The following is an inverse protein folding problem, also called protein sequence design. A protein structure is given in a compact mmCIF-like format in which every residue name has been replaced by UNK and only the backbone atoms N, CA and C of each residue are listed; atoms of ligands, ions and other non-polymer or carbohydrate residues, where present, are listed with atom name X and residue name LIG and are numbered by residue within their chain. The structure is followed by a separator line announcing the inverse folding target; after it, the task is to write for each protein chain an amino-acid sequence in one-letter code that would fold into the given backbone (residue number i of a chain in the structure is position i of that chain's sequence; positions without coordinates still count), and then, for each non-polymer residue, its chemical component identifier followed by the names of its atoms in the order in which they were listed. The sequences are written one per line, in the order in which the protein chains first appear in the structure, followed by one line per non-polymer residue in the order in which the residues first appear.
data_IF_071573485032
#
_entry.id   IF_071573485032
#
_cell.length_a   1.000
_cell.length_b   1.000
_cell.length_c   1.000
_cell.angle_alpha   90.00
_cell.angle_beta   90.00
_cell.angle_gamma   90.00
#
_symmetry.space_group_name_H-M   'P 1'
#
loop_
_entity.id
_entity.type
_entity.pdbx_description
1 polymer ?
#
# COMPACT_ATOMS: atom_id res chain seq x y z
N UNK A 1 0.02 13.96 -108.41
CA UNK A 1 0.50 12.70 -106.97
C UNK A 1 0.53 14.29 -105.52
N UNK A 2 0.56 15.50 -106.16
CA UNK A 2 0.67 16.40 -104.86
C UNK A 2 -1.30 16.20 -104.39
N UNK A 3 -2.49 16.51 -105.15
CA UNK A 3 -3.67 16.12 -104.27
C UNK A 3 -3.64 14.79 -103.56
N UNK A 4 -2.94 14.05 -104.10
CA UNK A 4 -3.34 12.78 -102.82
C UNK A 4 -2.81 13.15 -101.53
N UNK A 5 -1.51 13.67 -101.35
CA UNK A 5 -1.15 14.03 -100.03
C UNK A 5 -1.85 15.49 -99.62
N UNK A 6 -2.63 15.93 -100.17
CA UNK A 6 -3.22 16.85 -99.39
C UNK A 6 -4.40 16.43 -98.43
N UNK A 7 -5.01 15.72 -99.70
CA UNK A 7 -6.18 14.65 -99.09
C UNK A 7 -5.93 13.90 -97.34
N UNK A 8 -4.72 13.15 -97.90
CA UNK A 8 -4.13 12.80 -96.53
C UNK A 8 -3.62 13.51 -95.64
N UNK A 9 -3.31 14.46 -95.91
CA UNK A 9 -2.57 15.57 -94.44
C UNK A 9 -4.20 16.46 -94.14
N UNK A 10 -4.81 16.38 -94.50
CA UNK A 10 -6.25 17.38 -94.21
C UNK A 10 -6.93 16.08 -93.60
N UNK A 11 -6.94 14.67 -93.68
CA UNK A 11 -7.99 13.23 -93.06
C UNK A 11 -7.06 13.83 -91.45
N UNK A 12 -5.79 13.14 -91.88
CA UNK A 12 -4.42 13.30 -90.55
C UNK A 12 -5.01 14.20 -89.61
N UNK A 13 -4.81 15.51 -90.16
CA UNK A 13 -5.37 17.04 -88.87
C UNK A 13 -6.47 16.95 -88.22
N UNK A 14 -7.46 15.95 -89.13
CA UNK A 14 -8.82 15.92 -89.09
C UNK A 14 -9.02 15.07 -87.85
N UNK A 15 -8.44 13.64 -88.02
CA UNK A 15 -8.82 12.53 -86.85
C UNK A 15 -7.17 13.38 -85.65
N UNK A 16 -6.54 13.77 -85.57
CA UNK A 16 -5.95 14.75 -84.60
C UNK A 16 -6.98 15.47 -83.71
N UNK A 17 -7.17 16.50 -84.31
CA UNK A 17 -8.14 17.64 -83.99
C UNK A 17 -9.09 17.03 -83.25
N UNK A 18 -10.24 15.59 -83.70
CA UNK A 18 -10.95 14.95 -82.93
C UNK A 18 -10.50 14.28 -81.66
N UNK A 19 -9.44 13.71 -81.82
CA UNK A 19 -8.54 13.03 -80.83
C UNK A 19 -8.21 13.61 -79.98
N UNK A 20 -7.30 14.94 -79.89
CA UNK A 20 -7.37 16.44 -79.16
C UNK A 20 -8.30 16.72 -78.21
N UNK A 21 -9.94 17.28 -79.13
CA UNK A 21 -10.85 17.07 -78.53
C UNK A 21 -11.73 15.81 -77.65
N UNK A 22 -11.49 14.79 -77.51
CA UNK A 22 -11.78 13.70 -76.94
C UNK A 22 -11.05 13.52 -75.62
N UNK A 23 -10.04 13.74 -75.99
CA UNK A 23 -8.85 13.81 -74.80
C UNK A 23 -9.37 15.13 -73.24
N UNK A 24 -9.42 16.32 -74.13
CA UNK A 24 -9.67 17.45 -73.49
C UNK A 24 -11.11 17.24 -72.80
N UNK A 25 -11.87 16.80 -73.06
CA UNK A 25 -13.15 15.88 -72.53
C UNK A 25 -13.25 14.68 -71.54
N UNK A 26 -12.55 14.04 -72.01
CA UNK A 26 -12.15 12.74 -70.77
C UNK A 26 -11.36 13.65 -69.38
N UNK A 27 -10.60 14.57 -70.03
CA UNK A 27 -9.75 15.13 -68.37
C UNK A 27 -11.11 16.08 -68.19
N UNK A 28 -11.88 16.78 -68.62
CA UNK A 28 -12.76 17.32 -67.90
C UNK A 28 -13.42 16.43 -66.85
N UNK A 29 -14.46 15.83 -66.99
CA UNK A 29 -15.10 14.45 -66.45
C UNK A 29 -14.36 13.87 -65.51
N UNK A 30 -12.44 13.60 -65.51
CA UNK A 30 -11.82 13.23 -64.56
C UNK A 30 -11.75 14.49 -63.60
N UNK A 31 -11.44 16.23 -63.69
CA UNK A 31 -11.24 16.75 -62.91
C UNK A 31 -12.85 17.01 -62.12
N UNK A 32 -13.88 16.68 -62.64
CA UNK A 32 -15.65 16.63 -62.20
C UNK A 32 -15.39 15.80 -61.08
N UNK A 33 -15.00 14.58 -61.59
CA UNK A 33 -15.38 13.51 -60.43
C UNK A 33 -14.37 13.03 -59.37
N UNK A 34 -13.59 14.12 -59.92
CA UNK A 34 -12.25 14.38 -58.38
C UNK A 34 -12.70 15.60 -57.35
N UNK A 35 -13.41 16.74 -57.87
CA UNK A 35 -14.41 17.76 -57.30
C UNK A 35 -15.11 16.78 -56.43
N UNK A 36 -16.41 16.46 -56.81
CA UNK A 36 -17.34 15.82 -56.73
C UNK A 36 -16.73 14.49 -55.41
N UNK A 37 -15.41 13.98 -55.59
CA UNK A 37 -14.97 13.41 -54.22
C UNK A 37 -14.18 13.89 -53.18
N UNK A 38 -13.74 15.05 -53.52
CA UNK A 38 -12.78 15.91 -52.27
C UNK A 38 -14.46 16.27 -51.81
N UNK A 39 -14.93 16.91 -52.25
CA UNK A 39 -16.65 17.61 -51.69
C UNK A 39 -17.35 16.64 -50.39
N UNK A 40 -17.43 15.46 -50.93
CA UNK A 40 -18.02 14.23 -50.34
C UNK A 40 -17.26 13.92 -49.19
N UNK A 41 -15.73 14.19 -49.22
CA UNK A 41 -14.89 13.56 -48.37
C UNK A 41 -14.91 14.95 -47.09
N UNK A 42 -14.66 16.10 -47.31
CA UNK A 42 -15.18 17.42 -46.81
C UNK A 42 -16.60 17.30 -46.03
N UNK A 43 -17.87 16.93 -46.97
CA UNK A 43 -19.17 16.67 -46.02
C UNK A 43 -18.82 15.69 -45.00
N UNK A 44 -18.46 14.63 -45.35
CA UNK A 44 -17.79 13.70 -44.46
C UNK A 44 -16.70 14.01 -43.28
N UNK A 45 -16.06 14.68 -43.07
CA UNK A 45 -15.40 14.91 -42.36
C UNK A 45 -16.12 16.62 -41.50
N UNK A 46 -17.07 17.14 -42.29
CA UNK A 46 -17.45 18.30 -41.79
C UNK A 46 -18.84 17.36 -40.31
N UNK A 47 -19.35 16.35 -40.88
CA UNK A 47 -20.66 15.78 -40.17
C UNK A 47 -19.57 14.93 -38.88
N UNK A 48 -18.52 14.70 -39.06
CA UNK A 48 -17.81 14.24 -37.90
C UNK A 48 -17.30 14.99 -36.82
N UNK A 49 -16.75 16.40 -36.90
CA UNK A 49 -16.94 17.63 -36.64
C UNK A 49 -17.82 17.81 -35.77
N UNK A 50 -19.01 17.98 -36.48
CA UNK A 50 -20.36 18.53 -35.37
C UNK A 50 -20.79 17.46 -34.40
N UNK A 51 -20.37 15.55 -34.80
CA UNK A 51 -20.70 14.95 -33.78
C UNK A 51 -19.50 15.09 -32.70
N UNK A 52 -18.55 15.38 -32.79
CA UNK A 52 -17.36 15.75 -32.11
C UNK A 52 -17.22 16.77 -30.83
N UNK A 53 -18.36 17.84 -31.79
CA UNK A 53 -18.23 19.11 -31.22
C UNK A 53 -19.34 19.05 -30.01
N UNK A 54 -20.58 18.57 -31.10
CA UNK A 54 -21.86 18.00 -29.63
C UNK A 54 -21.20 16.94 -28.69
N UNK A 55 -20.25 15.92 -29.01
CA UNK A 55 -19.89 15.33 -27.76
C UNK A 55 -18.91 15.42 -26.85
N UNK A 56 -18.29 16.91 -27.26
CA UNK A 56 -17.20 17.74 -26.14
C UNK A 56 -17.66 19.06 -25.50
N UNK A 57 -19.28 19.07 -26.27
CA UNK A 57 -20.22 20.41 -25.34
C UNK A 57 -20.90 19.31 -24.24
N UNK A 58 -21.23 18.32 -24.60
CA UNK A 58 -21.88 17.04 -23.59
C UNK A 58 -20.93 16.63 -22.49
N UNK A 59 -19.90 16.66 -22.83
CA UNK A 59 -18.77 16.35 -21.45
C UNK A 59 -18.21 17.55 -20.89
N UNK A 60 -18.02 18.78 -21.46
CA UNK A 60 -17.75 19.68 -20.76
C UNK A 60 -19.04 20.50 -19.95
N UNK A 61 -20.68 20.00 -20.20
CA UNK A 61 -21.49 20.66 -19.53
C UNK A 61 -21.44 19.28 -18.49
N UNK A 62 -21.07 18.33 -18.85
CA UNK A 62 -20.96 17.12 -17.16
C UNK A 62 -19.50 17.95 -16.82
N UNK A 63 -18.82 18.00 -17.54
CA UNK A 63 -17.44 18.74 -15.79
C UNK A 63 -18.43 19.70 -15.13
N UNK A 64 -18.79 20.87 -15.87
CA UNK A 64 -19.19 21.84 -15.30
C UNK A 64 -20.11 21.60 -13.93
N UNK A 65 -21.20 20.44 -14.42
CA UNK A 65 -22.30 20.31 -13.70
C UNK A 65 -22.41 19.20 -12.44
N UNK A 66 -21.25 18.18 -12.51
CA UNK A 66 -20.77 17.16 -11.82
C UNK A 66 -19.81 17.22 -10.83
N UNK A 67 -18.73 17.75 -11.93
CA UNK A 67 -17.39 17.77 -11.26
C UNK A 67 -16.67 18.78 -10.20
N UNK A 68 -17.25 20.04 -10.84
CA UNK A 68 -16.96 21.32 -10.13
C UNK A 68 -17.88 21.22 -8.74
N UNK A 69 -19.16 20.93 -8.31
CA UNK A 69 -19.61 21.03 -7.59
C UNK A 69 -19.12 20.00 -6.49
N UNK A 70 -19.23 18.52 -6.73
CA UNK A 70 -18.10 17.51 -6.07
C UNK A 70 -17.05 17.67 -5.45
N UNK A 71 -16.16 19.01 -6.03
CA UNK A 71 -14.75 19.34 -5.89
C UNK A 71 -15.04 20.06 -4.88
N UNK A 72 -15.45 20.77 -5.30
CA UNK A 72 -16.11 22.07 -3.86
C UNK A 72 -16.60 21.46 -2.23
N UNK A 73 -17.59 20.38 -2.70
CA UNK A 73 -18.20 20.21 -1.58
C UNK A 73 -16.97 18.94 -1.00
N UNK A 74 -15.57 18.11 -1.87
CA UNK A 74 -14.64 17.73 -0.88
C UNK A 74 -13.73 18.42 -0.41
N UNK A 75 -13.86 19.59 -1.17
CA UNK A 75 -12.66 20.68 -0.69
C UNK A 75 -13.31 21.19 1.28
N UNK A 76 -14.55 21.58 0.73
CA UNK A 76 -15.33 21.96 1.66
C UNK A 76 -15.17 20.67 3.46
N UNK A 77 -15.41 19.58 2.97
CA UNK A 77 -15.11 18.66 3.77
C UNK A 77 -13.71 18.58 4.54
N UNK A 78 -12.63 18.43 3.19
CA UNK A 78 -11.14 18.34 3.94
C UNK A 78 -11.00 19.93 4.77
N UNK A 79 -11.65 20.95 4.29
CA UNK A 79 -11.25 22.05 5.15
C UNK A 79 -11.64 21.97 6.58
N UNK A 80 -12.86 20.76 7.30
CA UNK A 80 -13.71 21.06 7.90
C UNK A 80 -13.07 19.93 9.11
N UNK A 81 -11.68 18.50 7.92
CA UNK A 81 -11.33 17.84 8.41
C UNK A 81 -10.03 18.38 9.07
N UNK A 82 -9.50 19.52 8.63
CA UNK A 82 -8.18 20.23 9.04
C UNK A 82 -8.62 20.84 10.37
N UNK A 83 -9.25 21.59 10.10
CA UNK A 83 -9.84 22.86 11.24
C UNK A 83 -10.58 21.71 12.49
N UNK A 84 -10.80 20.25 12.41
CA UNK A 84 -11.05 19.52 13.58
C UNK A 84 -9.66 18.50 13.51
N UNK A 85 -8.86 18.49 12.84
CA UNK A 85 -7.56 17.91 13.25
C UNK A 85 -6.13 18.84 14.02
N UNK A 86 -6.48 20.46 13.85
CA UNK A 86 -5.77 21.63 14.42
C UNK A 86 -6.47 21.82 15.84
N UNK A 87 -7.83 21.32 15.89
CA UNK A 87 -8.48 21.22 17.56
C UNK A 87 -7.79 20.47 18.21
N UNK A 88 -7.77 18.99 17.72
CA UNK A 88 -7.01 17.96 18.41
C UNK A 88 -5.90 18.09 18.52
N UNK A 89 -4.78 18.89 17.73
CA UNK A 89 -3.61 19.49 18.18
C UNK A 89 -3.19 20.30 19.13
N UNK A 90 -4.14 21.07 19.34
CA UNK A 90 -4.13 22.25 20.33
C UNK A 90 -4.72 21.67 21.46
N UNK A 91 -5.23 20.82 21.91
CA UNK A 91 -5.82 19.77 22.88
C UNK A 91 -4.66 19.31 23.50
N UNK A 92 -4.04 18.47 22.82
CA UNK A 92 -2.64 17.81 22.40
C UNK A 92 -1.15 18.43 23.37
N UNK A 93 -1.40 19.63 22.61
CA UNK A 93 -0.86 20.61 23.01
C UNK A 93 -0.77 21.02 25.05
N UNK A 94 -2.07 21.15 25.04
CA UNK A 94 -2.21 21.50 26.01
C UNK A 94 -1.95 20.49 27.34
N UNK A 95 -2.32 19.60 26.97
CA UNK A 95 -2.05 18.18 27.53
C UNK A 95 -0.81 18.36 27.99
N UNK A 96 -0.06 18.28 26.81
CA UNK A 96 1.34 18.22 27.08
C UNK A 96 2.07 18.98 28.03
N UNK A 97 1.64 20.68 27.82
CA UNK A 97 1.81 21.65 29.00
C UNK A 97 1.55 21.25 30.18
N UNK A 98 0.62 20.84 30.61
CA UNK A 98 0.37 20.26 31.66
C UNK A 98 0.85 19.33 32.35
N UNK A 99 1.02 18.25 31.30
CA UNK A 99 2.14 16.92 31.95
C UNK A 99 3.70 17.13 32.25
N UNK A 100 3.91 18.54 31.34
CA UNK A 100 5.67 19.14 31.96
C UNK A 100 5.70 19.95 33.04
N UNK A 101 4.55 20.62 33.10
CA UNK A 101 4.22 21.48 34.70
C UNK A 101 4.56 20.56 36.05
N UNK A 102 3.56 19.11 35.91
CA UNK A 102 3.53 18.27 36.90
C UNK A 102 4.99 17.16 36.68
N UNK A 103 5.40 16.93 36.04
CA UNK A 103 7.07 16.63 35.85
C UNK A 103 7.77 17.79 36.55
N UNK A 104 8.01 18.78 36.26
CA UNK A 104 8.78 19.88 36.92
C UNK A 104 8.20 19.91 38.30
N UNK A 105 7.01 19.52 38.83
CA UNK A 105 6.61 19.52 39.93
C UNK A 105 7.29 18.30 40.89
N UNK A 106 7.18 17.32 40.44
CA UNK A 106 7.86 16.30 40.48
C UNK A 106 9.07 16.23 41.06
N UNK A 107 10.06 16.74 39.57
CA UNK A 107 11.04 16.95 40.01
C UNK A 107 11.53 17.97 41.12
N UNK A 108 10.99 18.97 41.30
CA UNK A 108 11.48 20.06 42.61
C UNK A 108 10.88 18.92 44.08
N UNK A 109 9.99 18.44 44.49
CA UNK A 109 9.52 17.22 45.33
C UNK A 109 10.81 16.82 45.41
N UNK A 110 11.91 15.92 44.35
CA UNK A 110 12.83 14.59 44.46
C UNK A 110 13.87 16.08 45.03
N UNK A 111 13.97 17.44 44.54
CA UNK A 111 14.90 18.20 45.38
C UNK A 111 15.15 18.30 46.51
N UNK A 112 13.64 18.90 46.70
CA UNK A 112 13.52 19.27 48.07
C UNK A 112 13.46 18.02 49.10
N UNK A 113 13.77 16.70 49.14
CA UNK A 113 13.80 15.32 49.76
C UNK A 113 14.87 14.94 49.32
N UNK A 114 15.89 15.60 48.59
CA UNK A 114 17.30 15.08 48.57
C UNK A 114 18.02 16.15 49.74
N UNK A 115 17.67 17.23 49.88
CA UNK A 115 17.62 18.38 50.86
C UNK A 115 17.41 18.07 52.31
N UNK A 116 16.12 17.70 52.27
CA UNK A 116 15.87 16.65 53.66
C UNK A 116 16.43 15.13 54.13
N UNK A 117 17.36 14.94 53.30
CA UNK A 117 18.28 13.31 53.90
C UNK A 117 19.12 14.26 53.80
N UNK A 118 19.74 14.94 52.95
CA UNK A 118 21.30 15.60 53.43
C UNK A 118 20.96 15.93 55.03
N UNK A 119 19.93 16.73 55.18
CA UNK A 119 19.82 17.55 56.58
C UNK A 119 19.32 15.93 57.85
N UNK A 120 18.90 15.10 57.30
CA UNK A 120 18.75 14.17 58.41
C UNK A 120 20.07 13.29 58.47
N UNK A 121 20.94 12.94 58.01
CA UNK A 121 22.50 12.52 57.69
C UNK A 121 23.00 13.37 58.58
N UNK A 122 23.03 14.70 58.56
CA UNK A 122 23.88 16.07 59.23
C UNK A 122 23.35 15.83 60.69
N UNK A 123 21.79 15.30 60.83
CA UNK A 123 21.17 15.07 62.54
C UNK A 123 21.99 13.96 62.92
N UNK A 124 21.81 13.04 62.11
CA UNK A 124 22.41 11.36 62.58
C UNK A 124 24.02 11.95 63.14
N UNK A 125 24.37 12.30 62.63
CA UNK A 125 26.15 12.30 62.64
C UNK A 125 26.04 13.30 63.96
N UNK A 126 25.17 14.27 64.03
CA UNK A 126 25.50 15.06 65.59
C UNK A 126 24.78 14.21 66.30
N UNK A 127 23.58 13.43 66.70
CA UNK A 127 23.41 12.44 67.69
C UNK A 127 24.46 11.88 67.80
N UNK A 128 25.16 10.65 66.78
CA UNK A 128 25.87 9.78 66.86
C UNK A 128 27.24 10.12 67.22
N UNK A 129 27.90 11.58 67.27
CA UNK A 129 28.73 12.04 68.24
C UNK A 129 28.27 12.14 69.70
N UNK A 130 27.05 12.77 69.91
CA UNK A 130 26.52 12.95 71.22
C UNK A 130 26.50 11.26 71.77
N UNK A 131 25.74 10.42 71.35
CA UNK A 131 25.60 9.06 71.83
C UNK A 131 26.42 8.23 71.84
N UNK A 132 28.07 8.79 71.22
CA UNK A 132 29.20 8.28 71.34
C UNK A 132 30.24 8.80 73.14
N UNK A 133 29.15 9.43 73.70
CA UNK A 133 29.01 9.83 75.26
C UNK A 133 28.36 8.96 76.05
N UNK A 134 27.37 8.19 75.99
CA UNK A 134 26.21 7.34 76.57
C UNK A 134 26.39 5.70 75.97
N UNK A 135 26.72 4.95 76.25
CA UNK A 135 26.66 3.69 75.81
C UNK A 135 25.96 2.95 77.52
N UNK A 136 25.17 2.83 76.83
CA UNK A 136 23.61 1.35 77.55
C UNK A 136 22.59 1.29 77.12
N UNK A 137 21.92 2.26 76.45
CA UNK A 137 20.71 2.38 76.15
C UNK A 137 20.33 2.17 74.35
N UNK A 138 21.64 1.72 73.78
CA UNK A 138 22.01 2.17 72.27
C UNK A 138 21.59 0.56 71.63
N UNK A 139 21.01 -0.54 72.37
CA UNK A 139 21.57 -1.71 71.32
C UNK A 139 20.23 -1.78 70.84
N UNK A 140 18.96 -1.94 71.63
CA UNK A 140 17.94 -2.31 70.76
C UNK A 140 17.41 -1.12 69.69
N UNK A 141 18.04 0.02 70.04
CA UNK A 141 17.50 1.16 68.75
C UNK A 141 18.56 0.74 67.83
N UNK A 142 19.73 0.15 67.76
CA UNK A 142 20.75 -0.38 66.76
C UNK A 142 19.88 -1.28 66.02
N UNK A 143 20.00 -2.30 66.56
CA UNK A 143 18.30 -3.35 65.66
C UNK A 143 17.93 -2.89 64.67
N UNK A 144 16.76 -2.10 65.44
CA UNK A 144 15.91 -1.39 64.57
C UNK A 144 16.32 -0.45 63.71
N UNK A 145 17.25 0.56 63.93
CA UNK A 145 17.96 1.05 62.63
C UNK A 145 18.40 0.26 61.69
N UNK A 146 19.25 -0.49 61.95
CA UNK A 146 19.50 -1.81 61.24
C UNK A 146 18.23 -2.22 60.21
N UNK A 147 17.04 -2.56 60.56
CA UNK A 147 15.84 -3.18 59.45
C UNK A 147 15.91 -1.74 58.82
N UNK A 148 15.81 -0.85 59.03
CA UNK A 148 14.97 0.67 58.54
C UNK A 148 16.67 0.74 57.76
N UNK A 149 17.67 0.36 57.54
CA UNK A 149 18.49 0.48 56.65
C UNK A 149 18.20 -0.77 55.45
N UNK A 150 17.90 -1.79 56.10
CA UNK A 150 17.33 -2.66 55.11
C UNK A 150 16.53 -2.17 54.12
N UNK A 151 15.57 -2.15 54.74
CA UNK A 151 14.59 -1.37 54.20
C UNK A 151 14.29 -0.18 53.23
N UNK A 152 15.38 0.72 53.70
CA UNK A 152 16.22 2.02 52.65
C UNK A 152 17.06 1.15 51.22
N UNK A 153 17.62 0.40 51.36
CA UNK A 153 18.44 -0.67 50.90
C UNK A 153 17.80 -0.91 49.62
N UNK A 154 16.56 -2.05 50.44
CA UNK A 154 15.40 -2.21 49.08
C UNK A 154 14.79 -1.18 48.40
N UNK A 155 14.55 0.19 48.53
CA UNK A 155 14.41 0.90 48.23
C UNK A 155 14.87 1.41 47.45
N UNK A 156 16.44 1.50 47.70
CA UNK A 156 17.10 2.21 46.70
C UNK A 156 17.53 1.04 45.60
N UNK A 157 17.13 -0.17 45.78
CA UNK A 157 16.95 -1.16 44.20
C UNK A 157 16.14 -0.61 44.12
N UNK A 158 14.68 -0.93 44.11
CA UNK A 158 13.79 -0.20 43.30
C UNK A 158 13.77 0.98 42.47
N UNK A 159 14.36 2.09 43.36
CA UNK A 159 14.56 3.51 42.62
C UNK A 159 15.80 3.40 41.14
N UNK A 160 16.94 2.57 41.53
CA UNK A 160 17.72 2.60 40.43
C UNK A 160 16.77 1.25 39.24
N UNK A 161 15.86 0.64 39.42
CA UNK A 161 15.41 -0.12 38.65
C UNK A 161 14.23 0.75 37.95
N UNK A 162 13.70 1.35 38.55
CA UNK A 162 13.26 2.82 38.14
C UNK A 162 13.54 3.84 37.12
N UNK A 163 14.82 4.32 37.51
CA UNK A 163 15.89 4.98 36.39
C UNK A 163 16.37 4.14 35.59
N UNK A 164 16.66 2.93 34.92
CA UNK A 164 17.00 1.76 34.41
C UNK A 164 15.39 2.13 33.03
N UNK A 165 14.52 1.61 34.09
CA UNK A 165 12.99 1.60 32.85
C UNK A 165 13.04 3.50 32.61
N UNK A 166 13.30 3.86 33.59
CA UNK A 166 12.72 5.66 32.73
C UNK A 166 13.82 5.57 31.92
N UNK A 167 15.65 5.40 31.75
CA UNK A 167 15.90 5.40 30.42
C UNK A 167 16.26 4.68 29.66
N UNK A 168 15.54 3.58 29.46
CA UNK A 168 15.02 2.81 28.02
C UNK A 168 13.78 3.06 27.89
N UNK A 169 13.11 3.57 28.34
CA UNK A 169 11.86 4.71 27.80
C UNK A 169 12.05 5.98 26.99
N UNK A 170 13.36 6.56 27.77
CA UNK A 170 13.81 8.11 27.11
C UNK A 170 14.60 6.95 25.32
N UNK A 171 15.61 6.42 25.55
CA UNK A 171 16.04 6.15 24.55
C UNK A 171 15.17 5.55 23.49
N UNK A 172 14.00 4.93 23.98
CA UNK A 172 12.67 4.82 22.50
C UNK A 172 12.17 5.78 22.25
N UNK A 173 12.05 6.97 22.99
CA UNK A 173 11.62 7.87 22.43
C UNK A 173 12.52 8.56 21.89
N UNK A 174 14.09 8.55 22.17
CA UNK A 174 14.86 9.46 21.25
C UNK A 174 14.80 8.96 19.84
N UNK A 175 14.63 7.67 19.90
CA UNK A 175 14.91 6.95 18.39
C UNK A 175 13.63 6.88 17.60
N UNK A 176 12.31 6.82 18.15
CA UNK A 176 10.89 7.07 17.76
C UNK A 176 11.14 8.84 17.13
N UNK A 177 12.12 9.80 17.78
CA UNK A 177 11.73 11.27 17.24
C UNK A 177 13.07 11.30 16.59
N UNK A 178 14.07 10.67 16.53
CA UNK A 178 15.08 10.58 15.88
C UNK A 178 14.38 9.65 14.28
N UNK A 179 13.72 8.46 14.24
CA UNK A 179 12.88 8.36 13.10
C UNK A 179 11.99 9.51 12.44
N UNK A 180 11.21 10.08 13.27
CA UNK A 180 10.33 10.89 12.79
C UNK A 180 10.92 12.45 12.31
N UNK A 181 12.37 12.91 12.72
CA UNK A 181 13.24 13.77 12.57
C UNK A 181 14.04 13.48 10.56
N UNK A 182 13.82 11.83 11.14
CA UNK A 182 14.41 11.89 9.49
C UNK A 182 13.31 11.67 8.00
N UNK A 183 12.43 11.54 9.08
CA UNK A 183 11.08 11.45 7.94
C UNK A 183 10.89 13.12 7.73
N UNK A 184 10.76 13.84 8.89
CA UNK A 184 10.38 15.52 8.30
C UNK A 184 11.09 16.10 7.51
N UNK A 185 12.85 15.73 7.61
CA UNK A 185 14.14 16.22 6.94
C UNK A 185 14.13 15.78 5.49
N UNK A 186 13.60 14.45 5.24
CA UNK A 186 13.23 13.78 3.93
C UNK A 186 12.02 14.46 3.35
N UNK A 187 10.79 14.47 3.85
CA UNK A 187 10.18 15.45 3.23
C UNK A 187 9.84 16.56 3.01
N UNK A 188 10.70 17.59 3.84
CA UNK A 188 11.37 18.68 3.46
C UNK A 188 12.01 18.98 2.98
N UNK A 189 13.04 18.05 2.26
CA UNK A 189 14.12 18.17 0.93
C UNK A 189 13.55 17.89 -0.29
N UNK A 190 12.41 17.10 -0.20
CA UNK A 190 11.97 16.26 -1.53
C UNK A 190 11.04 17.50 -2.20
N UNK A 191 10.20 17.81 -0.98
CA UNK A 191 9.35 19.13 -1.03
C UNK A 191 9.45 20.08 -1.69
N UNK A 192 11.15 20.99 -1.12
CA UNK A 192 11.49 21.90 -1.79
C UNK A 192 12.32 21.30 -3.05
N UNK A 193 12.96 20.16 -3.21
CA UNK A 193 13.32 19.86 -4.40
C UNK A 193 12.50 19.98 -5.53
N UNK A 194 10.94 19.66 -5.53
CA UNK A 194 9.69 19.51 -5.99
C UNK A 194 9.29 20.53 -6.76
N UNK A 195 9.16 21.39 -6.14
CA UNK A 195 8.90 23.03 -5.84
C UNK A 195 9.74 23.66 -6.86
N UNK A 196 11.49 23.44 -6.81
CA UNK A 196 12.08 23.82 -7.41
C UNK A 196 12.53 22.94 -9.08
N UNK A 197 11.89 21.76 -9.55
CA UNK A 197 11.63 21.33 -9.89
C UNK A 197 10.94 21.10 -11.21
N UNK A 198 9.69 21.81 -10.89
CA UNK A 198 8.42 21.60 -11.41
C UNK A 198 7.98 20.33 -11.58
N UNK A 199 8.29 19.34 -10.99
CA UNK A 199 7.92 17.74 -11.48
C UNK A 199 6.66 17.09 -10.45
N UNK A 200 5.81 16.78 -11.08
CA UNK A 200 4.65 16.49 -10.29
C UNK A 200 5.18 15.03 -9.77
N UNK A 201 5.07 14.94 -8.04
CA UNK A 201 5.34 13.99 -7.38
C UNK A 201 5.16 12.89 -7.92
N UNK A 202 6.46 11.95 -7.79
CA UNK A 202 6.91 11.07 -8.16
C UNK A 202 5.70 9.94 -7.87
N UNK A 203 4.56 9.30 -7.83
CA UNK A 203 3.65 8.51 -7.32
C UNK A 203 4.12 7.20 -6.55
N UNK A 204 5.35 7.44 -6.22
CA UNK A 204 6.30 5.88 -4.92
C UNK A 204 6.24 6.30 -4.03
N UNK A 205 6.33 7.93 -3.41
CA UNK A 205 6.76 8.54 -2.10
C UNK A 205 5.21 8.05 -1.65
N UNK A 206 4.06 8.21 -1.78
CA UNK A 206 2.76 8.39 -1.13
C UNK A 206 2.64 7.15 -0.68
N UNK A 207 2.14 6.92 0.69
CA UNK A 207 1.30 5.22 0.76
C UNK A 207 0.02 5.00 0.11
N UNK A 208 0.05 4.00 -1.03
CA UNK A 208 -0.91 3.87 -1.94
C UNK A 208 -1.73 2.51 -1.43
N UNK A 209 -0.91 1.69 -0.82
CA UNK A 209 -2.09 0.95 -0.47
C UNK A 209 -1.25 0.24 1.42
N UNK A 210 -2.03 -1.13 1.33
CA UNK A 210 -1.64 -1.88 2.83
C UNK A 210 -0.98 -2.97 2.61
N UNK A 211 -0.60 -3.23 3.32
CA UNK A 211 -0.53 -4.61 3.74
C UNK A 211 -0.28 -5.93 5.08
N UNK A 212 -0.68 -7.05 5.30
CA UNK A 212 -0.26 -7.23 5.97
C UNK A 212 -0.34 -9.35 6.41
N UNK A 213 0.74 -9.68 6.95
CA UNK A 213 1.65 -11.10 7.28
C UNK A 213 1.19 -11.11 8.30
N UNK A 214 0.63 -12.45 8.45
CA UNK A 214 0.72 -13.70 9.98
C UNK A 214 0.38 -14.83 9.60
N UNK A 215 1.37 -15.22 10.27
CA UNK A 215 1.69 -17.03 10.14
C UNK A 215 1.50 -17.34 11.62
N UNK A 216 0.75 -18.59 12.18
CA UNK A 216 0.80 -19.35 13.28
C UNK A 216 2.20 -20.15 13.78
N UNK A 217 3.07 -20.28 12.14
CA UNK A 217 4.10 -21.32 12.48
C UNK A 217 5.47 -20.43 12.48
N UNK A 218 5.70 -20.29 13.75
CA UNK A 218 7.37 -19.08 13.37
C UNK A 218 8.53 -19.62 13.06
N UNK A 219 8.37 -20.77 12.67
CA UNK A 219 10.07 -21.48 12.17
C UNK A 219 9.36 -20.84 10.50
N UNK A 220 8.12 -20.93 9.85
CA UNK A 220 8.01 -20.41 8.76
C UNK A 220 7.93 -19.02 8.37
N UNK A 221 8.33 -18.40 9.29
CA UNK A 221 7.91 -16.47 9.35
C UNK A 221 8.94 -15.90 8.65
N UNK A 222 10.51 -16.26 8.98
CA UNK A 222 11.47 -15.78 8.40
C UNK A 222 11.00 -15.90 6.76
N UNK A 223 10.72 -16.96 6.44
CA UNK A 223 10.59 -16.94 4.64
C UNK A 223 9.81 -16.60 4.47
N UNK A 224 8.45 -16.63 4.98
CA UNK A 224 7.31 -16.36 4.62
C UNK A 224 7.34 -14.73 4.06
N UNK A 225 7.83 -13.78 4.85
CA UNK A 225 8.47 -12.93 5.04
C UNK A 225 8.96 -11.99 3.78
N UNK A 226 10.26 -13.21 3.63
CA UNK A 226 11.11 -13.12 2.48
C UNK A 226 10.32 -13.23 0.87
N UNK A 227 9.50 -14.12 0.98
CA UNK A 227 7.97 -13.98 0.06
C UNK A 227 7.67 -13.49 -0.28
N UNK A 228 6.66 -12.86 0.91
CA UNK A 228 5.80 -11.54 0.97
C UNK A 228 7.03 -10.39 0.16
N UNK A 229 7.97 -10.15 0.75
CA UNK A 229 8.42 -8.77 0.38
C UNK A 229 9.02 -9.12 -1.11
N UNK A 230 9.45 -10.02 -1.58
CA UNK A 230 9.64 -10.56 -3.32
C UNK A 230 8.17 -10.62 -3.46
N UNK A 231 7.23 -10.65 -3.20
CA UNK A 231 5.92 -10.85 -4.16
C UNK A 231 4.86 -9.60 -4.24
N UNK A 232 5.60 -8.25 -3.32
CA UNK A 232 5.49 -6.99 -2.92
C UNK A 232 6.37 -6.47 -4.40
N UNK A 233 7.79 -6.66 -4.34
CA UNK A 233 8.77 -6.37 -5.42
C UNK A 233 8.37 -6.64 -6.35
N UNK A 234 7.90 -7.82 -6.78
CA UNK A 234 7.77 -8.43 -8.07
C UNK A 234 6.31 -7.79 -8.38
N UNK A 235 5.73 -7.08 -7.81
CA UNK A 235 4.26 -6.43 -7.92
C UNK A 235 4.28 -4.70 -8.35
N UNK A 236 5.83 -4.81 -8.12
CA UNK A 236 6.50 -3.05 -8.35
C UNK A 236 5.92 -2.34 -7.58
N UNK A 237 5.72 -2.59 -6.23
CA UNK A 237 5.24 -1.84 -4.85
C UNK A 237 6.88 -2.07 -3.83
N UNK A 238 6.76 -0.97 -3.69
CA UNK A 238 7.91 -0.39 -2.26
C UNK A 238 7.33 -0.92 -1.01
N UNK A 239 8.13 -1.51 -0.05
CA UNK A 239 7.54 -1.49 1.51
C UNK A 239 8.20 0.12 1.96
N UNK A 240 7.66 1.04 2.69
CA UNK A 240 8.20 2.14 3.11
C UNK A 240 7.86 1.84 4.43
N UNK A 241 7.36 1.43 5.57
CA UNK A 241 7.87 1.09 6.58
C UNK A 241 6.98 -0.21 6.73
N UNK A 242 7.19 -1.01 8.01
CA UNK A 242 6.22 -1.98 8.53
C UNK A 242 6.70 -1.50 10.15
N UNK A 243 5.36 -1.86 10.49
CA UNK A 243 5.55 -2.01 11.93
C UNK A 243 5.04 -3.73 12.42
N UNK A 244 5.61 -3.90 13.72
CA UNK A 244 5.62 -5.29 14.20
C UNK A 244 3.93 -5.29 15.54
N UNK A 245 3.00 -5.28 15.17
CA UNK A 245 1.98 -5.45 16.38
C UNK A 245 2.13 -6.85 17.17
N UNK A 246 3.00 -7.00 17.93
CA UNK A 246 3.10 -8.07 19.00
C UNK A 246 2.30 -8.05 20.25
N UNK A 247 0.55 -8.66 20.60
CA UNK A 247 0.76 -8.35 21.99
C UNK A 247 2.02 -8.21 22.96
N UNK A 248 1.98 -7.24 23.31
CA UNK A 248 3.47 -6.97 24.12
C UNK A 248 4.41 -7.95 24.22
N UNK A 249 5.39 -7.62 23.30
CA UNK A 249 6.83 -8.12 23.60
C UNK A 249 6.79 -9.74 24.45
N UNK A 250 6.35 -10.60 24.26
CA UNK A 250 5.96 -12.05 25.22
C UNK A 250 7.26 -12.78 24.23
N UNK A 251 7.62 -13.34 24.56
CA UNK A 251 8.91 -14.29 23.35
C UNK A 251 7.95 -15.56 23.39
N UNK A 252 8.00 -15.66 21.76
CA UNK A 252 7.23 -16.73 21.04
C UNK A 252 5.64 -16.66 20.91
N UNK A 253 5.50 -15.43 20.99
CA UNK A 253 4.22 -15.25 19.93
C UNK A 253 4.30 -14.83 18.98
N UNK A 254 3.53 -15.48 17.87
CA UNK A 254 4.03 -15.27 15.80
C UNK A 254 3.76 -13.60 15.80
N UNK A 255 4.81 -12.75 15.40
CA UNK A 255 4.49 -11.26 14.73
C UNK A 255 3.63 -11.32 14.22
N UNK A 256 2.43 -10.42 14.27
CA UNK A 256 1.73 -9.81 13.01
C UNK A 256 2.36 -8.32 12.66
N UNK A 257 2.63 -8.31 11.65
CA UNK A 257 3.34 -7.76 10.37
C UNK A 257 2.24 -6.81 10.03
N UNK A 258 1.85 -5.15 9.65
CA UNK A 258 1.88 -5.03 8.65
C UNK A 258 2.87 -3.86 7.66
N UNK A 259 2.32 -3.80 6.63
CA UNK A 259 3.49 -3.32 5.63
C UNK A 259 2.27 -2.07 5.13
N UNK A 260 3.23 -1.03 4.66
CA UNK A 260 2.74 0.09 3.90
C UNK A 260 3.15 0.18 2.83
N UNK A 261 3.06 0.18 2.01
CA UNK A 261 2.96 0.10 0.46
C UNK A 261 3.18 1.11 -0.63
N UNK A 262 4.16 1.83 -0.86
CA UNK A 262 3.88 3.08 -1.57
C UNK A 262 3.90 2.65 -3.30
N UNK A 263 4.08 3.20 -4.37
CA UNK A 263 4.03 2.81 -5.79
C UNK A 263 2.70 2.53 -6.05
N UNK A 264 1.82 1.95 -7.18
CA UNK A 264 0.74 1.67 -7.77
C UNK A 264 -0.67 1.76 -7.01
N UNK A 265 -1.24 2.70 -7.51
CA UNK A 265 -2.52 2.89 -6.83
C UNK A 265 -3.33 1.50 -6.69
N UNK A 266 -4.20 1.35 -5.59
CA UNK A 266 -4.75 0.32 -5.01
C UNK A 266 -6.22 -0.50 -6.35
N UNK A 267 -6.00 0.59 -6.70
CA UNK A 267 -7.02 0.18 -7.69
C UNK A 267 -6.51 -0.48 -9.40
N UNK A 268 -5.36 -0.14 -9.34
CA UNK A 268 -4.27 -0.88 -10.34
C UNK A 268 -4.11 -1.95 -10.40
N UNK A 269 -3.97 -1.98 -8.83
CA UNK A 269 -3.32 -3.45 -8.44
C UNK A 269 -3.99 -4.50 -8.12
N UNK A 270 -5.71 -3.92 -8.10
CA UNK A 270 -6.90 -5.24 -8.45
C UNK A 270 -6.66 -6.02 -9.83
N UNK A 271 -6.46 -5.05 -10.66
CA UNK A 271 -6.59 -5.72 -11.73
C UNK A 271 -5.39 -6.42 -12.28
N UNK A 272 -4.28 -6.04 -12.09
CA UNK A 272 -3.39 -6.57 -11.95
C UNK A 272 -3.29 -8.62 -11.17
N UNK A 273 -3.63 -8.40 -9.77
CA UNK A 273 -3.47 -9.44 -9.34
C UNK A 273 -4.65 -10.41 -9.82
N UNK A 274 -6.11 -9.65 -10.03
CA UNK A 274 -7.03 -10.66 -11.06
C UNK A 274 -6.70 -11.23 -12.10
N UNK A 275 -5.63 -10.69 -12.86
CA UNK A 275 -5.22 -11.57 -14.17
C UNK A 275 -4.17 -12.09 -13.37
N UNK A 276 -2.94 -12.08 -12.76
CA UNK A 276 -2.38 -12.98 -12.03
C UNK A 276 -3.18 -14.15 -11.60
N UNK A 277 -4.11 -14.06 -10.87
CA UNK A 277 -4.83 -15.58 -10.33
C UNK A 277 -5.26 -16.07 -11.38
N UNK A 278 -5.86 -15.71 -12.17
CA UNK A 278 -6.49 -15.96 -13.85
C UNK A 278 -4.98 -17.13 -14.41
N UNK A 279 -4.09 -16.29 -14.72
CA UNK A 279 -2.53 -16.88 -15.05
C UNK A 279 -2.23 -18.07 -14.36
N UNK A 280 -2.09 -17.87 -12.88
CA UNK A 280 -1.70 -19.14 -12.12
C UNK A 280 -2.28 -20.00 -12.49
N UNK A 281 -3.56 -20.43 -12.98
CA UNK A 281 -4.15 -21.23 -13.44
C UNK A 281 -4.83 -21.60 -12.05
N UNK A 282 -5.76 -20.88 -11.31
CA UNK A 282 -6.88 -21.30 -11.00
C UNK A 282 -7.80 -22.27 -12.36
N UNK A 283 -7.67 -23.25 -12.61
CA UNK A 283 -8.90 -23.85 -12.81
C UNK A 283 -10.17 -24.15 -12.18
N UNK A 284 -10.19 -23.96 -10.59
CA UNK A 284 -10.76 -23.25 -9.69
C UNK A 284 -11.83 -22.20 -10.23
N UNK A 285 -13.09 -22.52 -10.79
CA UNK A 285 -14.01 -21.25 -10.95
C UNK A 285 -14.31 -20.53 -10.12
N UNK A 286 -14.42 -19.36 -10.24
CA UNK A 286 -15.33 -18.23 -9.66
C UNK A 286 -16.43 -19.20 -8.79
N UNK A 287 -16.55 -19.37 -7.84
CA UNK A 287 -17.22 -20.49 -7.06
C UNK A 287 -18.79 -20.94 -7.42
N UNK A 288 -18.75 -22.56 -8.13
CA UNK A 288 -20.22 -23.36 -7.95
C UNK A 288 -20.04 -24.52 -7.51
N UNK A 289 -20.15 -25.07 -5.94
CA UNK A 289 -20.32 -25.67 -5.29
C UNK A 289 -21.57 -26.71 -5.95
N UNK A 290 -20.44 -27.96 -6.55
CA UNK A 290 -21.61 -29.36 -6.74
C UNK A 290 -20.24 -30.22 -6.88
N UNK A 291 -19.87 -31.05 -5.77
CA UNK A 291 -19.39 -32.60 -5.35
C UNK A 291 -19.59 -33.25 -6.43
N UNK A 292 -19.10 -33.96 -7.44
CA UNK A 292 -19.08 -35.08 -8.59
C UNK A 292 -18.54 -34.85 -9.98
N UNK A 293 -17.74 -36.07 -10.01
CA UNK A 293 -17.52 -36.71 -11.04
C UNK A 293 -16.50 -36.28 -12.29
N UNK A 294 -15.65 -36.28 -12.38
CA UNK A 294 -14.49 -36.42 -13.53
C UNK A 294 -13.57 -35.23 -13.44
N UNK A 295 -12.14 -35.89 -12.84
CA UNK A 295 -11.08 -34.85 -13.23
C UNK A 295 -10.69 -34.54 -14.53
N UNK A 296 -11.43 -34.01 -15.12
CA UNK A 296 -10.95 -33.44 -16.63
C UNK A 296 -9.94 -32.30 -16.58
N UNK A 297 -8.96 -32.96 -16.35
CA UNK A 297 -7.51 -32.16 -16.58
C UNK A 297 -7.50 -30.95 -17.22
N UNK A 298 -7.53 -29.72 -16.22
CA UNK A 298 -7.90 -27.85 -16.93
C UNK A 298 -6.43 -28.26 -17.53
N UNK A 299 -6.90 -27.41 -19.06
CA UNK A 299 -5.87 -27.47 -20.07
C UNK A 299 -4.69 -26.35 -19.26
N UNK A 300 -3.22 -26.81 -19.41
CA UNK A 300 -2.29 -26.42 -19.91
C UNK A 300 -2.46 -25.46 -20.98
N UNK A 301 -2.21 -24.41 -20.51
CA UNK A 301 -1.58 -23.44 -22.03
C UNK A 301 -1.51 -24.50 -22.99
N UNK A 302 -2.35 -23.89 -24.28
CA UNK A 302 -1.94 -24.76 -25.61
C UNK A 302 -0.87 -23.55 -26.04
N UNK A 303 0.69 -23.87 -26.10
CA UNK A 303 1.31 -23.14 -26.49
C UNK A 303 1.11 -23.76 -28.08
N UNK A 304 1.28 -22.68 -29.04
CA UNK A 304 1.48 -23.20 -30.11
C UNK A 304 2.80 -24.17 -30.12
N UNK A 305 2.88 -25.22 -30.63
CA UNK A 305 3.81 -26.41 -30.31
C UNK A 305 5.36 -25.49 -30.57
N UNK A 306 5.95 -25.44 -29.22
CA UNK A 306 7.69 -24.98 -29.07
C UNK A 306 8.20 -26.81 -29.96
N UNK A 307 9.15 -26.24 -30.74
CA UNK A 307 10.41 -27.87 -31.02
C UNK A 307 10.53 -28.11 -29.93
N UNK A 308 11.02 -29.55 -30.02
CA UNK A 308 12.15 -29.89 -28.94
C UNK A 308 13.26 -29.03 -28.60
N UNK A 309 13.73 -28.76 -28.17
CA UNK A 309 14.95 -27.72 -27.14
C UNK A 309 14.96 -26.89 -26.87
N UNK A 310 13.57 -25.69 -26.82
CA UNK A 310 13.89 -24.18 -26.59
C UNK A 310 12.77 -24.33 -24.98
N UNK A 311 13.65 -23.86 -24.03
CA UNK A 311 13.12 -23.56 -22.41
C UNK A 311 11.56 -23.03 -22.61
N UNK A 312 10.97 -23.58 -22.12
CA UNK A 312 9.74 -22.41 -22.00
C UNK A 312 9.92 -21.24 -21.32
N UNK A 313 9.39 -20.11 -22.13
CA UNK A 313 9.30 -19.00 -21.70
C UNK A 313 9.15 -18.62 -20.04
N UNK A 314 9.91 -18.29 -19.43
CA UNK A 314 9.69 -18.18 -18.56
C UNK A 314 8.92 -17.03 -17.94
N UNK A 315 7.40 -17.66 -17.24
CA UNK A 315 6.47 -16.74 -16.60
C UNK A 315 7.01 -15.30 -16.05
N UNK A 316 5.99 -14.10 -16.62
CA UNK A 316 6.40 -12.80 -15.86
C UNK A 316 6.83 -13.06 -14.28
N UNK A 317 8.05 -12.12 -13.87
CA UNK A 317 8.46 -12.56 -12.32
C UNK A 317 7.56 -12.40 -11.34
N UNK A 318 6.31 -11.39 -11.77
CA UNK A 318 5.08 -11.29 -10.82
C UNK A 318 4.44 -12.41 -10.70
N UNK A 319 4.30 -13.27 -11.58
CA UNK A 319 3.29 -14.68 -11.63
C UNK A 319 4.57 -15.62 -10.66
N UNK A 320 5.55 -16.07 -10.73
CA UNK A 320 6.44 -16.61 -10.15
C UNK A 320 6.65 -16.23 -8.55
N UNK A 321 6.75 -15.13 -8.50
CA UNK A 321 6.82 -14.69 -6.74
C UNK A 321 5.56 -14.91 -6.14
N UNK A 322 3.99 -14.94 -7.20
CA UNK A 322 3.02 -14.74 -6.42
C UNK A 322 2.31 -16.20 -5.76
N UNK A 323 3.27 -17.21 -7.09
CA UNK A 323 2.92 -18.78 -7.05
C UNK A 323 3.44 -19.04 -6.12
N UNK A 324 4.61 -18.93 -5.52
CA UNK A 324 6.19 -19.31 -4.43
C UNK A 324 5.26 -18.64 -2.63
N UNK A 325 4.68 -17.70 -3.07
CA UNK A 325 4.28 -17.01 -2.05
C UNK A 325 2.93 -18.03 -1.53
N UNK A 326 2.08 -18.22 -2.39
CA UNK A 326 0.93 -18.88 -1.86
C UNK A 326 1.35 -20.45 -1.67
N UNK A 327 2.23 -20.83 -2.48
CA UNK A 327 2.48 -22.21 -1.94
C UNK A 327 3.39 -22.36 -0.52
N UNK A 328 4.11 -21.63 -0.29
CA UNK A 328 4.61 -21.51 1.30
C UNK A 328 3.38 -21.11 2.21
N UNK A 329 2.62 -20.12 1.41
CA UNK A 329 1.53 -20.12 2.87
C UNK A 329 0.30 -21.22 3.07
N UNK A 330 0.44 -22.29 1.54
CA UNK A 330 -0.01 -23.35 1.64
C UNK A 330 0.37 -24.58 2.82
N UNK A 331 1.45 -24.59 3.07
CA UNK A 331 2.41 -25.26 4.14
C UNK A 331 2.38 -24.68 5.29
N UNK A 332 1.57 -23.71 5.59
CA UNK A 332 0.85 -23.40 6.72
C UNK A 332 0.10 -23.94 7.32
N UNK A 333 0.15 -24.27 8.58
CA UNK A 333 -1.24 -24.31 9.58
C UNK A 333 -1.79 -23.31 9.56
N UNK A 334 -2.09 -22.28 9.38
CA UNK A 334 -2.86 -20.78 9.16
C UNK A 334 -1.68 -19.54 9.12
N UNK A 335 -2.10 -19.08 8.20
CA UNK A 335 -1.52 -17.93 8.01
C UNK A 335 -2.16 -16.48 6.62
N UNK A 336 -2.27 -15.34 6.95
CA UNK A 336 -3.22 -14.64 7.04
C UNK A 336 -1.85 -13.30 5.88
N UNK A 337 -1.78 -13.44 4.50
CA UNK A 337 -1.29 -11.96 3.68
C UNK A 337 -2.25 -11.41 2.98
N UNK A 338 -1.70 -10.37 3.24
CA UNK A 338 -2.53 -9.01 2.34
C UNK A 338 -1.32 -8.62 1.79
N UNK A 339 -2.00 -7.85 0.25
CA UNK A 339 -0.94 -7.21 -0.38
C UNK A 339 -2.11 -6.53 -1.22
N UNK A 340 -2.21 -5.02 -0.77
CA UNK A 340 -3.20 -3.92 -1.14
C UNK A 340 -4.66 -4.70 -1.30
N UNK A 341 -4.99 -4.80 -2.52
CA UNK A 341 -6.49 -5.52 -2.44
C UNK A 341 -6.25 -6.96 -2.30
N UNK A 342 -5.29 -8.09 -3.05
CA UNK A 342 -4.92 -9.30 -2.69
C UNK A 342 -5.01 -9.77 -1.11
N UNK A 343 -5.71 -10.45 -1.17
CA UNK A 343 -6.17 -11.12 0.15
C UNK A 343 -6.09 -12.72 0.12
N UNK A 344 -5.24 -13.57 0.64
CA UNK A 344 -4.79 -14.71 0.76
C UNK A 344 -4.88 -15.29 2.41
N UNK A 345 -5.61 -16.59 2.40
CA UNK A 345 -5.56 -17.03 4.10
C UNK A 345 -6.11 -18.21 3.89
N UNK A 346 -5.15 -18.94 4.53
CA UNK A 346 -4.81 -20.37 4.73
C UNK A 346 -5.48 -20.25 6.06
N UNK A 347 -6.50 -21.13 6.24
CA UNK A 347 -6.64 -22.20 7.56
C UNK A 347 -6.20 -23.59 7.42
N UNK A 348 -6.58 -24.63 8.39
CA UNK A 348 -6.46 -26.01 8.15
C UNK A 348 -6.88 -26.71 7.22
N UNK A 349 -7.50 -26.69 6.74
CA UNK A 349 -8.75 -27.41 5.35
C UNK A 349 -8.43 -26.47 4.19
N UNK A 350 -8.16 -25.22 3.85
CA UNK A 350 -8.69 -25.14 2.59
C UNK A 350 -7.48 -23.45 2.55
N UNK A 351 -6.73 -22.90 1.65
CA UNK A 351 -6.28 -21.95 1.05
C UNK A 351 -7.74 -21.38 -0.31
N UNK A 352 -7.97 -19.70 0.44
CA UNK A 352 -8.55 -18.92 -0.58
C UNK A 352 -7.78 -17.64 -0.46
N UNK A 353 -7.82 -17.41 -1.81
CA UNK A 353 -7.76 -16.05 -2.46
C UNK A 353 -8.99 -15.17 -2.85
N UNK A 354 -8.91 -13.36 -2.10
CA UNK A 354 -9.60 -13.15 -2.88
C UNK A 354 -9.16 -11.58 -3.35
N UNK A 355 -9.37 -11.22 -4.27
CA UNK A 355 -9.33 -9.34 -4.62
C UNK A 355 -10.33 -8.28 -4.19
N UNK A 356 -10.17 -7.82 -3.00
CA UNK A 356 -10.96 -6.72 -2.71
C UNK A 356 -10.85 -5.74 -2.83
N UNK A 357 -12.09 -5.09 -3.12
CA UNK A 357 -12.34 -3.51 -3.68
C UNK A 357 -11.95 -2.32 -2.30
N UNK A 358 -11.69 -1.13 -2.72
CA UNK A 358 -11.16 -0.38 -1.97
C UNK A 358 -12.00 0.22 -0.45
N UNK A 359 -13.14 -0.42 -0.50
CA UNK A 359 -14.45 -0.11 0.54
C UNK A 359 -14.29 -1.25 0.89
N UNK A 360 -14.10 -2.18 0.48
CA UNK A 360 -14.22 -3.79 1.87
C UNK A 360 -12.78 -3.62 2.20
N UNK A 361 -12.07 -3.13 1.71
CA UNK A 361 -10.11 -3.00 2.26
C UNK A 361 -10.52 -2.51 3.56
N UNK A 362 -11.22 -0.80 3.39
CA UNK A 362 -11.08 -0.34 4.42
C UNK A 362 -11.56 -0.53 6.02
N UNK A 363 -13.38 -1.44 5.41
CA UNK A 363 -14.07 -1.99 6.47
C UNK A 363 -13.18 -3.34 6.67
N UNK A 364 -12.20 -3.57 6.52
CA UNK A 364 -11.16 -4.57 6.87
C UNK A 364 -10.06 -4.21 7.87
N UNK A 365 -9.71 -3.13 7.40
CA UNK A 365 -8.86 -2.51 8.34
C UNK A 365 -9.51 -2.04 9.26
N UNK A 366 -10.48 -1.72 9.77
CA UNK A 366 -11.19 -0.76 11.21
C UNK A 366 -11.34 -2.50 12.13
N UNK A 367 -11.64 -3.15 11.50
CA UNK A 367 -12.29 -4.92 12.22
C UNK A 367 -11.03 -5.43 13.20
N UNK A 368 -9.86 -5.54 13.26
CA UNK A 368 -8.51 -6.27 13.61
C UNK A 368 -9.27 -7.94 13.48
N UNK A 369 -10.25 -8.41 12.87
CA UNK A 369 -10.57 -9.35 12.63
C UNK A 369 -9.76 -10.64 11.54
N UNK A 370 -8.88 -9.87 10.98
CA UNK A 370 -8.43 -10.56 9.37
C UNK A 370 -6.89 -11.28 10.19
N UNK A 371 -6.57 -10.46 11.41
CA UNK A 371 -5.38 -11.53 11.99
C UNK A 371 -5.64 -12.83 12.59
N UNK A 372 -7.04 -13.64 12.84
CA UNK A 372 -7.30 -14.91 12.74
C UNK A 372 -7.62 -15.46 11.50
N UNK A 373 -7.08 -16.55 11.07
CA UNK A 373 -7.34 -17.22 9.45
C UNK A 373 -8.64 -17.67 9.62
N UNK A 374 -9.47 -17.89 10.67
CA UNK A 374 -10.35 -18.87 10.80
C UNK A 374 -11.72 -17.90 9.96
N UNK A 375 -11.73 -17.06 11.07
CA UNK A 375 -12.57 -15.42 10.73
C UNK A 375 -12.66 -15.02 9.54
N UNK A 376 -11.29 -14.62 8.90
CA UNK A 376 -10.95 -14.32 7.83
C UNK A 376 -12.00 -14.85 6.78
N UNK A 377 -11.00 -16.48 6.70
CA UNK A 377 -11.86 -17.31 5.69
C UNK A 377 -13.42 -17.11 5.85
N UNK A 378 -14.52 -17.41 7.20
CA UNK A 378 -15.45 -16.53 6.93
C UNK A 378 -16.29 -15.48 6.18
N UNK A 379 -15.70 -14.27 6.34
CA UNK A 379 -15.68 -13.55 5.84
C UNK A 379 -15.63 -13.37 4.46
N UNK A 380 -14.34 -13.63 3.78
CA UNK A 380 -14.10 -13.73 1.91
C UNK A 380 -15.42 -15.07 1.92
N UNK A 381 -15.84 -15.56 2.07
CA UNK A 381 -16.95 -16.70 1.91
C UNK A 381 -18.31 -15.88 1.24
N UNK A 382 -18.16 -14.94 2.40
CA UNK A 382 -19.41 -13.83 2.01
C UNK A 382 -19.54 -12.68 0.71
N UNK A 383 -18.01 -12.80 -0.01
CA UNK A 383 -17.78 -12.29 -1.14
C UNK A 383 -18.26 -12.61 -2.54
N UNK A 384 -18.63 -11.88 -2.82
CA UNK A 384 -19.26 -12.57 -4.76
C UNK A 384 -18.37 -13.26 -5.25
N UNK A 385 -19.08 -14.37 -5.53
CA UNK A 385 -18.16 -15.50 -6.05
C UNK A 385 -16.74 -15.06 -6.96
N UNK A 386 -17.87 -13.99 -8.01
CA UNK A 386 -16.23 -13.69 -8.84
C UNK A 386 -15.45 -13.17 -8.21
N UNK A 387 -15.40 -12.55 -6.86
CA UNK A 387 -13.67 -12.15 -6.02
C UNK A 387 -13.24 -13.19 -5.48
N UNK A 388 -13.38 -14.52 -5.47
CA UNK A 388 -13.28 -15.23 -4.16
C UNK A 388 -12.39 -16.69 -5.15
N UNK A 389 -11.33 -17.13 -4.97
CA UNK A 389 -10.93 -17.91 -5.86
C UNK A 389 -10.41 -19.14 -4.42
N UNK A 390 -10.86 -20.52 -4.47
CA UNK A 390 -10.34 -21.70 -3.75
C UNK A 390 -9.10 -22.29 -4.43
N UNK A 391 -8.28 -22.31 -4.22
CA UNK A 391 -6.39 -23.02 -4.11
C UNK A 391 -6.61 -23.82 -3.60
N UNK A 392 -7.39 -24.18 -2.68
CA UNK A 392 -6.88 -25.80 -1.76
C UNK A 392 -6.61 -26.87 -2.89
N UNK A 393 -6.95 -27.05 -3.50
CA UNK A 393 -6.69 -28.22 -5.09
C UNK A 393 -5.22 -27.72 -5.63
N UNK A 394 -4.99 -26.57 -5.93
CA UNK A 394 -4.47 -26.08 -6.47
C UNK A 394 -2.72 -26.08 -5.88
N UNK A 395 -3.40 -25.83 -4.66
CA UNK A 395 -1.76 -25.89 -3.76
C UNK A 395 -1.07 -27.32 -2.88
N UNK A 396 -2.65 -28.14 -3.03
CA UNK A 396 -2.11 -29.64 -3.42
C UNK A 396 -1.38 -30.03 -4.76
N UNK A 397 -1.09 -29.69 -5.26
CA UNK A 397 -0.40 -30.16 -7.00
C UNK A 397 0.46 -30.44 -7.01
N UNK A 398 1.14 -30.95 -6.57
CA UNK A 398 3.24 -31.11 -7.37
C UNK A 398 3.41 -30.30 -8.12
#
# INVERSE_FOLDING_TARGET
MTTVILVVMCVVVGALELYAGKQSRDQAHAFTRRIDALNDQVTKQNNVLVTVGEQLTAELSRVKQDVLPALDTRLRQNTGQVEELAGLVHQADDYLRTQAGRLHELEQQRITLAALRRKLGEVETSVRAATGAGGEAVDGKVDAALGRLADLERGGEEILELQRALTRTLEDVEDVVAELLQFTEGELDDTVTAALTGRPRAHGDAVTATGRLWTRDEQLEDILSDMYERCVRASRLAVRFRTAEGPNGTPGSPERRRYFLGGHASEDLAGVFSALLISAGAGARPGNGVSGGEAKRGLARVEPGVPAGVEPARGPEDEAALKSLLRTLAECSGAVAQIGPLMAVRTRDELLCAVLTAAQSLELESDEVFWDPADASVRLRRLPSHQLWDLTGWATAP
#
